data_IF_106679241007
#
_entry.id   IF_106679241007
#
_cell.length_a   1.000
_cell.length_b   1.000
_cell.length_c   1.000
_cell.angle_alpha   90.00
_cell.angle_beta   90.00
_cell.angle_gamma   90.00
#
_symmetry.space_group_name_H-M   'P 1'
#
loop_
_entity.id
_entity.type
_entity.pdbx_description
1 polymer ?
#
# COMPACT_ATOMS: atom_id res chain seq x y z
N UNK A 1 3.18 3.29 19.60
CA UNK A 1 3.03 5.03 18.91
C UNK A 1 2.94 4.22 17.26
N UNK A 2 1.78 4.40 16.34
CA UNK A 2 1.93 4.08 14.57
C UNK A 2 2.95 5.39 13.90
N UNK A 3 4.24 5.51 13.97
CA UNK A 3 4.43 6.41 13.27
C UNK A 3 4.51 6.46 11.90
N UNK A 4 3.17 6.90 11.61
CA UNK A 4 2.95 6.85 10.02
C UNK A 4 3.58 8.15 9.43
N UNK A 5 4.85 9.53 10.09
CA UNK A 5 5.82 9.38 9.48
C UNK A 5 6.84 9.09 8.47
N UNK A 6 6.77 7.66 9.83
CA UNK A 6 8.63 6.72 9.77
C UNK A 6 7.99 5.26 9.07
N UNK A 7 6.73 5.26 7.78
CA UNK A 7 6.59 4.43 6.86
C UNK A 7 7.46 4.11 5.86
N UNK A 8 8.06 3.11 5.38
CA UNK A 8 8.92 2.86 4.24
C UNK A 8 8.46 3.40 3.11
N UNK A 9 9.11 4.20 2.92
CA UNK A 9 8.80 4.24 0.81
C UNK A 9 8.66 3.08 0.30
N UNK A 10 7.53 2.53 -0.28
CA UNK A 10 7.72 1.22 -1.38
C UNK A 10 6.86 1.89 -2.32
N UNK A 11 7.87 0.47 -3.73
CA UNK A 11 6.89 0.92 -5.21
C UNK A 11 5.89 0.21 -5.28
N UNK A 12 4.78 0.19 -4.36
CA UNK A 12 3.63 -0.37 -4.45
C UNK A 12 3.10 0.63 -5.23
N UNK A 13 2.20 0.01 -6.33
CA UNK A 13 1.37 0.57 -7.59
C UNK A 13 0.39 -0.19 -7.31
N UNK A 14 -1.11 0.35 -7.87
CA UNK A 14 -2.95 -0.03 -8.25
C UNK A 14 -2.17 -0.84 -9.69
N UNK A 15 -1.46 0.24 -10.67
CA UNK A 15 -1.68 -0.47 -11.98
C UNK A 15 -1.81 -2.05 -12.05
N UNK A 16 -2.99 -2.54 -12.81
CA UNK A 16 -3.26 -3.94 -13.10
C UNK A 16 -3.67 -4.57 -12.22
N UNK A 17 -4.08 -3.86 -10.67
CA UNK A 17 -4.42 -4.66 -9.74
C UNK A 17 -6.13 -4.51 -9.59
N UNK A 18 -6.77 -4.49 -9.17
CA UNK A 18 -8.24 -4.44 -8.49
C UNK A 18 -8.55 -3.43 -7.71
N UNK A 19 -9.35 -2.45 -8.40
CA UNK A 19 -10.20 -1.61 -7.68
C UNK A 19 -11.06 -1.65 -6.19
N UNK A 20 -10.82 -1.27 -5.42
CA UNK A 20 -10.98 -1.96 -3.75
C UNK A 20 -10.67 -3.00 -3.19
N UNK A 21 -9.20 -3.76 -3.72
CA UNK A 21 -8.64 -4.82 -3.69
C UNK A 21 -7.62 -4.26 -2.19
N UNK A 22 -7.44 -5.20 -1.78
CA UNK A 22 -6.44 -5.34 -0.48
C UNK A 22 -5.09 -6.08 -0.67
N UNK A 23 -4.06 -5.33 -0.52
CA UNK A 23 -2.64 -5.56 -1.29
C UNK A 23 -1.50 -5.56 -0.21
N UNK A 24 -0.81 -7.13 -0.12
CA UNK A 24 -0.46 -7.06 1.74
C UNK A 24 0.87 -6.37 0.67
N UNK A 25 1.90 -5.29 1.33
CA UNK A 25 3.25 -4.94 1.02
C UNK A 25 4.07 -5.87 1.57
N UNK A 26 4.62 -6.21 0.48
CA UNK A 26 6.15 -7.55 0.85
C UNK A 26 7.29 -6.45 1.22
N UNK A 27 7.50 -5.32 0.63
CA UNK A 27 8.73 -4.29 0.94
C UNK A 27 8.50 -3.48 2.10
N UNK A 28 7.49 -3.48 3.00
CA UNK A 28 7.67 -3.12 4.19
C UNK A 28 7.12 -4.27 5.13
N UNK A 29 8.09 -5.48 4.85
CA UNK A 29 8.23 -6.81 5.95
C UNK A 29 6.73 -6.87 6.50
N UNK A 30 5.21 -7.57 5.29
CA UNK A 30 4.13 -7.44 6.13
C UNK A 30 3.38 -7.05 6.69
N UNK A 31 4.00 -5.62 7.37
CA UNK A 31 3.54 -4.60 8.45
C UNK A 31 2.55 -3.83 7.86
N UNK A 32 2.20 -3.29 6.71
CA UNK A 32 1.18 -2.52 5.87
C UNK A 32 0.68 -3.19 4.70
N UNK A 33 -0.74 -2.72 4.09
CA UNK A 33 -1.30 -3.09 2.97
C UNK A 33 -1.91 -1.83 2.46
N UNK A 34 -1.91 -1.87 1.07
CA UNK A 34 -2.35 -0.96 0.35
C UNK A 34 -3.76 -1.31 0.15
N UNK A 35 -4.42 -0.28 -0.47
CA UNK A 35 -5.68 -0.68 -0.85
C UNK A 35 -6.58 0.60 -2.02
N UNK A 36 -6.37 0.02 -3.21
CA UNK A 36 -6.51 0.25 -4.67
C UNK A 36 -8.11 1.13 -4.57
N UNK A 37 -8.01 2.43 -4.53
CA UNK A 37 -9.19 3.10 -5.16
C UNK A 37 -9.25 3.97 -5.74
N UNK A 38 -10.26 4.54 -6.27
CA UNK A 38 -10.55 4.76 -8.09
C UNK A 38 -10.06 6.60 -7.55
N UNK A 39 -9.24 6.85 -8.04
CA UNK A 39 -8.60 8.04 -7.72
C UNK A 39 -7.58 8.24 -7.21
N UNK A 40 -6.72 6.94 -6.76
CA UNK A 40 -5.62 6.56 -6.31
C UNK A 40 -4.47 6.71 -7.51
N UNK A 41 -3.56 7.63 -7.70
CA UNK A 41 -2.42 7.82 -8.68
C UNK A 41 -1.29 7.82 -8.53
#
# INVERSE_FOLDING_TARGET
>A
YLDFDNLPETNFSCQGKVIGGYYADVEAGCQMFHVCTIGQK
#
